data_IF_118174919795
#
_entry.id   IF_118174919795
#
_cell.length_a   1.000
_cell.length_b   1.000
_cell.length_c   1.000
_cell.angle_alpha   90.00
_cell.angle_beta   90.00
_cell.angle_gamma   90.00
#
_symmetry.space_group_name_H-M   'P 1'
#
loop_
_entity.id
_entity.type
_entity.pdbx_description
1 polymer ?
#
# COMPACT_ATOMS: atom_id res chain seq x y z
N UNK A 1 3.41 22.71 22.42
CA UNK A 1 3.86 21.29 22.38
C UNK A 1 3.62 20.49 23.91
N UNK A 2 2.67 19.80 24.25
CA UNK A 2 2.83 19.55 25.45
C UNK A 2 4.01 18.46 25.52
N UNK A 3 4.50 18.45 26.85
CA UNK A 3 5.66 17.18 26.91
C UNK A 3 5.42 16.00 26.76
N UNK A 4 6.43 15.30 26.25
CA UNK A 4 6.06 13.89 25.78
C UNK A 4 5.92 13.35 27.38
N UNK A 5 5.02 12.79 27.48
CA UNK A 5 4.36 12.10 28.70
C UNK A 5 4.51 10.64 28.35
N UNK A 6 4.49 9.66 29.23
CA UNK A 6 4.39 8.07 28.98
C UNK A 6 3.31 7.82 28.38
N UNK A 7 1.89 8.08 28.30
CA UNK A 7 1.06 8.02 27.66
C UNK A 7 0.60 8.69 26.48
N UNK A 8 1.22 9.68 25.99
CA UNK A 8 1.61 9.95 24.29
C UNK A 8 2.45 9.35 23.46
N UNK A 9 3.81 8.61 24.73
CA UNK A 9 4.52 7.80 23.75
C UNK A 9 4.11 6.51 23.48
N UNK A 10 3.48 5.79 24.32
CA UNK A 10 2.25 4.34 24.29
C UNK A 10 1.37 4.87 23.18
N UNK A 11 0.56 5.77 23.33
CA UNK A 11 -0.22 5.81 22.22
C UNK A 11 0.31 5.67 20.67
N UNK A 12 1.77 7.11 20.39
CA UNK A 12 2.81 6.59 19.54
C UNK A 12 3.07 5.53 19.06
N UNK A 13 3.72 4.80 19.99
CA UNK A 13 4.05 3.10 19.32
C UNK A 13 2.74 2.01 19.28
N UNK A 14 1.44 2.77 20.22
CA UNK A 14 0.66 1.92 19.07
C UNK A 14 -0.05 2.28 18.22
N UNK A 15 -0.17 2.92 17.87
CA UNK A 15 -1.03 3.70 16.52
C UNK A 15 0.31 3.43 15.22
N UNK A 16 1.43 3.94 15.61
CA UNK A 16 2.83 3.91 14.53
C UNK A 16 2.93 1.34 14.24
N UNK A 17 3.00 0.89 15.50
CA UNK A 17 3.25 -0.42 15.50
C UNK A 17 2.04 -1.35 14.25
N UNK A 18 0.53 -0.58 15.04
CA UNK A 18 -0.73 -1.24 14.41
C UNK A 18 -0.41 -0.66 12.51
N UNK A 19 -0.49 0.88 12.81
CA UNK A 19 0.08 0.72 11.31
C UNK A 19 0.74 -0.04 10.29
N UNK A 20 1.99 0.15 11.15
CA UNK A 20 3.15 -0.66 10.26
C UNK A 20 2.80 -2.41 9.81
N UNK A 21 2.24 -2.61 11.11
CA UNK A 21 1.69 -4.07 11.09
C UNK A 21 0.54 -3.96 9.64
N UNK A 22 -0.14 -3.44 9.35
CA UNK A 22 -1.41 -3.25 8.46
C UNK A 22 -0.53 -2.96 7.15
N UNK A 23 0.45 -2.36 7.02
CA UNK A 23 1.38 -2.00 6.11
C UNK A 23 2.02 -2.92 5.54
N UNK A 24 2.45 -4.36 6.21
CA UNK A 24 3.07 -5.42 5.69
C UNK A 24 2.41 -6.21 5.29
N UNK A 25 0.83 -6.65 6.14
CA UNK A 25 0.27 -7.47 5.68
C UNK A 25 -0.19 -7.03 4.68
N UNK A 26 -1.19 -5.60 4.69
CA UNK A 26 -1.60 -5.23 3.18
C UNK A 26 -0.68 -5.59 1.85
N UNK A 27 0.40 -5.22 1.78
CA UNK A 27 1.87 -5.06 0.55
C UNK A 27 1.26 -6.78 0.68
N UNK A 28 1.95 -7.73 2.00
CA UNK A 28 1.99 -9.61 1.40
C UNK A 28 0.71 -9.72 1.04
N UNK A 29 -0.51 -9.36 1.22
CA UNK A 29 -2.23 -9.52 0.66
C UNK A 29 -2.13 -9.21 -0.78
N UNK A 30 -1.85 -8.32 -1.06
CA UNK A 30 -1.45 -7.72 -2.79
C UNK A 30 -0.60 -8.54 -3.20
N UNK A 31 0.26 -8.70 -2.71
CA UNK A 31 1.72 -9.63 -3.56
C UNK A 31 0.59 -11.27 -3.50
N UNK A 32 0.47 -11.63 -3.16
CA UNK A 32 -0.38 -13.04 -2.87
C UNK A 32 -1.37 -12.78 -4.22
N UNK A 33 -1.89 -12.18 -4.33
CA UNK A 33 -3.28 -11.47 -5.39
C UNK A 33 -2.32 -11.61 -6.24
N UNK A 34 -1.56 -10.88 -6.86
CA UNK A 34 -0.77 -10.37 -8.24
C UNK A 34 -0.10 -11.72 -9.03
N UNK A 35 -0.22 -11.82 -10.44
CA UNK A 35 0.08 -13.52 -10.58
C UNK A 35 2.08 -13.89 -10.45
N UNK A 36 2.44 -12.72 -9.89
CA UNK A 36 4.06 -12.60 -10.46
C UNK A 36 4.61 -12.38 -8.99
N UNK A 37 5.49 -13.08 -9.35
CA UNK A 37 6.81 -13.04 -7.57
C UNK A 37 7.19 -12.19 -7.18
N UNK A 38 6.51 -10.50 -6.89
CA UNK A 38 7.17 -9.61 -6.53
C UNK A 38 8.21 -9.86 -5.76
N UNK A 39 8.89 -10.33 -4.95
CA UNK A 39 10.00 -10.41 -3.60
C UNK A 39 11.08 -11.43 -4.21
N UNK A 40 10.39 -12.36 -5.21
CA UNK A 40 11.55 -13.34 -6.06
C UNK A 40 12.35 -12.13 -6.85
N UNK A 41 11.43 -11.96 -7.72
CA UNK A 41 11.76 -10.87 -8.78
C UNK A 41 13.05 -9.87 -8.54
N UNK A 42 12.52 -9.47 -7.19
CA UNK A 42 12.75 -8.01 -6.64
C UNK A 42 14.62 -8.62 -5.60
N UNK A 43 14.76 -10.00 -5.73
CA UNK A 43 15.72 -10.57 -4.90
C UNK A 43 16.59 -10.63 -6.16
N UNK A 44 16.30 -10.68 -7.60
CA UNK A 44 16.66 -11.29 -8.57
C UNK A 44 17.27 -10.00 -9.73
N UNK A 45 16.72 -8.24 -8.67
CA UNK A 45 17.17 -7.28 -9.58
C UNK A 45 16.43 -6.92 -10.63
N UNK A 46 15.20 -7.41 -10.52
CA UNK A 46 14.05 -6.94 -11.21
C UNK A 46 13.29 -5.41 -11.10
N UNK A 47 13.69 -4.81 -11.70
CA UNK A 47 13.70 -3.06 -11.26
C UNK A 47 12.02 -3.19 -11.83
N UNK A 48 11.53 -3.62 -12.84
CA UNK A 48 10.39 -3.41 -12.83
C UNK A 48 9.40 -3.76 -11.65
N UNK A 49 9.37 -5.00 -10.99
CA UNK A 49 8.96 -5.59 -10.12
C UNK A 49 9.42 -4.40 -8.51
N UNK A 50 10.51 -4.07 -8.70
CA UNK A 50 11.11 -3.70 -7.79
C UNK A 50 10.04 -1.97 -7.55
N UNK A 51 9.46 -1.22 -8.17
CA UNK A 51 9.33 -0.42 -8.60
C UNK A 51 7.59 -0.51 -8.48
N UNK A 52 7.20 -1.26 -8.94
CA UNK A 52 5.78 -1.98 -8.80
C UNK A 52 5.53 -1.64 -7.60
N UNK A 53 6.45 -3.12 -6.88
CA UNK A 53 5.98 -2.79 -5.23
C UNK A 53 6.20 -1.50 -4.31
N UNK A 54 7.49 -1.04 -4.31
CA UNK A 54 7.88 0.34 -4.29
C UNK A 54 6.06 1.10 -4.16
N UNK A 55 5.46 1.05 -5.13
CA UNK A 55 4.36 2.04 -5.75
C UNK A 55 3.16 1.54 -4.64
N UNK A 56 3.25 0.01 -4.57
CA UNK A 56 2.08 -0.57 -3.80
C UNK A 56 2.22 -0.02 -2.34
N UNK A 57 3.35 -0.23 -1.79
CA UNK A 57 3.78 0.51 -0.59
C UNK A 57 3.32 1.51 -0.20
N UNK A 58 3.68 2.70 -1.14
CA UNK A 58 3.33 4.19 -0.55
C UNK A 58 1.87 4.31 -1.28
N UNK A 59 1.19 3.18 -2.23
CA UNK A 59 -0.28 3.26 -2.21
C UNK A 59 -0.82 2.99 -1.49
N UNK A 60 -1.11 2.23 -0.25
CA UNK A 60 -1.18 1.76 0.95
C UNK A 60 -1.11 2.47 2.12
N UNK A 61 0.21 3.14 2.57
CA UNK A 61 0.76 4.23 3.28
C UNK A 61 -0.35 5.41 3.39
N UNK A 62 -0.84 6.38 2.35
CA UNK A 62 -1.19 6.89 2.14
C UNK A 62 -2.57 7.03 2.58
N UNK A 63 -3.71 6.30 2.52
CA UNK A 63 -5.17 6.07 2.69
C UNK A 63 -4.61 5.81 4.48
N UNK A 64 -3.88 4.63 4.87
CA UNK A 64 -3.34 4.15 6.59
C UNK A 64 -3.07 5.48 7.09
N UNK A 65 -2.78 6.63 6.36
CA UNK A 65 -2.06 8.24 6.93
C UNK A 65 -3.47 8.41 7.32
N UNK A 66 -4.18 8.58 6.13
CA UNK A 66 -5.78 9.39 6.29
C UNK A 66 -6.39 8.57 7.58
N UNK A 67 -6.53 7.04 7.59
CA UNK A 67 -7.70 6.10 8.32
C UNK A 67 -6.66 6.64 9.86
N UNK A 68 -5.56 7.04 10.33
CA UNK A 68 -4.79 7.11 11.53
C UNK A 68 -4.98 8.42 11.94
N UNK A 69 -5.21 9.18 11.20
CA UNK A 69 -5.82 10.90 10.98
C UNK A 69 -7.18 11.10 11.53
N UNK A 70 -8.01 10.15 11.41
CA UNK A 70 -9.26 10.50 11.18
C UNK A 70 -9.88 9.50 12.01
N UNK A 71 -8.90 8.23 12.55
CA UNK A 71 -9.86 6.97 13.46
C UNK A 71 -10.22 7.79 14.45
N UNK A 72 -11.24 7.11 15.25
CA UNK A 72 -11.64 7.74 16.55
C UNK A 72 -10.82 6.53 17.73
N UNK A 73 -10.75 5.39 17.23
CA UNK A 73 -9.91 4.54 17.84
C UNK A 73 -8.71 3.28 17.17
N UNK A 74 -7.85 2.64 17.60
CA UNK A 74 -6.95 1.61 16.88
C UNK A 74 -8.02 0.72 16.28
N UNK A 75 -9.41 0.04 16.45
CA UNK A 75 -10.22 -0.63 15.99
C UNK A 75 -10.60 -0.05 14.66
N UNK A 76 -11.15 1.08 14.65
CA UNK A 76 -11.52 1.69 13.25
C UNK A 76 -10.32 2.06 12.29
N UNK A 77 -8.94 1.95 13.00
CA UNK A 77 -7.74 2.24 11.80
C UNK A 77 -7.32 1.28 11.36
N UNK A 78 -7.62 -0.26 11.94
CA UNK A 78 -7.34 -1.79 11.30
C UNK A 78 -9.12 -1.51 10.10
N UNK A 79 -9.94 -1.24 10.27
CA UNK A 79 -10.80 -1.77 9.48
C UNK A 79 -10.96 -0.58 8.29
N UNK A 80 -10.74 0.35 8.40
CA UNK A 80 -9.91 1.44 7.29
C UNK A 80 -8.97 1.06 6.58
N UNK A 81 -7.88 0.21 7.47
CA UNK A 81 -6.70 -0.82 6.87
C UNK A 81 -7.33 -1.58 6.00
N UNK A 82 -7.96 -2.47 6.48
CA UNK A 82 -8.48 -3.97 5.47
C UNK A 82 -9.07 -3.27 3.86
N UNK A 83 -9.98 -1.65 4.37
CA UNK A 83 -10.73 -0.96 3.52
C UNK A 83 -9.38 -0.73 1.77
N UNK A 84 -8.80 -0.74 2.39
CA UNK A 84 -7.31 0.15 1.95
C UNK A 84 -6.44 -0.95 0.75
N UNK A 85 -6.47 -1.99 1.95
CA UNK A 85 -5.69 -3.48 1.37
C UNK A 85 -6.82 -4.03 -0.43
N UNK A 86 -8.47 -3.80 0.16
CA UNK A 86 -9.20 -3.95 -1.04
C UNK A 86 -8.83 -3.33 -1.97
N UNK A 87 -9.04 -1.51 -1.83
CA UNK A 87 -8.74 -0.81 -2.75
C UNK A 87 -7.26 -0.71 -3.63
N UNK A 88 -6.08 -1.13 -2.90
CA UNK A 88 -5.24 -1.55 -3.94
C UNK A 88 -5.13 -2.12 -4.36
N UNK A 89 -5.90 -3.80 -4.22
CA UNK A 89 -5.68 -4.93 -5.29
C UNK A 89 -6.62 -4.21 -6.67
N UNK A 90 -7.70 -3.19 -6.20
CA UNK A 90 -8.57 -2.30 -7.41
C UNK A 90 -7.67 -1.97 -8.28
N UNK A 91 -6.79 -1.15 -7.89
CA UNK A 91 -5.54 -0.57 -8.39
C UNK A 91 -4.51 -1.47 -9.33
N UNK A 92 -4.57 -2.61 -8.81
CA UNK A 92 -3.22 -3.47 -9.77
C UNK A 92 -4.24 -3.92 -10.49
N UNK A 93 -5.43 -4.25 -10.65
CA UNK A 93 -6.50 -4.71 -11.50
C UNK A 93 -6.80 -3.51 -12.59
N UNK A 94 -6.98 -2.31 -12.21
CA UNK A 94 -6.96 -0.97 -13.19
C UNK A 94 -6.01 -0.92 -14.14
N UNK A 95 -4.59 -1.00 -13.38
CA UNK A 95 -3.28 -0.83 -14.05
C UNK A 95 -3.14 -2.34 -14.96
N UNK A 96 -3.98 -3.35 -14.85
CA UNK A 96 -3.64 -4.55 -15.97
C UNK A 96 -4.56 -4.30 -16.92
N UNK A 97 -5.54 -3.60 -16.61
CA UNK A 97 -6.86 -3.44 -17.27
C UNK A 97 -6.05 -2.49 -18.87
N UNK A 98 -5.57 -1.65 -18.28
CA UNK A 98 -5.42 -0.53 -18.99
C UNK A 98 -4.15 -0.61 -19.61
N UNK A 99 -3.07 -1.55 -19.36
CA UNK A 99 -1.96 -1.76 -19.62
C UNK A 99 -1.49 -3.24 -20.49
N UNK A 100 -2.45 -3.97 -20.19
CA UNK A 100 -2.62 -5.38 -20.56
C UNK A 100 -1.42 -6.26 -20.54
N UNK A 101 -1.55 -6.99 -19.55
CA UNK A 101 -0.94 -8.16 -18.94
C UNK A 101 0.41 -8.04 -18.28
N UNK A 102 0.38 -6.84 -17.41
CA UNK A 102 0.98 -6.22 -16.55
C UNK A 102 1.98 -7.39 -15.66
N UNK A 103 1.58 -8.39 -15.18
CA UNK A 103 2.08 -9.43 -14.79
C UNK A 103 3.21 -10.07 -15.46
N UNK A 104 3.01 -10.25 -16.71
CA UNK A 104 3.38 -11.20 -17.73
C UNK A 104 4.98 -9.84 -18.13
N UNK A 105 4.85 -8.55 -18.09
CA UNK A 105 5.85 -7.18 -18.57
C UNK A 105 6.33 -6.91 -17.41
N UNK A 106 5.70 -6.81 -16.20
CA UNK A 106 6.94 -6.80 -14.75
C UNK A 106 7.46 -8.15 -14.75
N UNK A 107 7.23 -9.32 -14.88
CA UNK A 107 8.17 -10.42 -15.07
C UNK A 107 9.26 -10.27 -16.42
N UNK A 108 9.14 -9.97 -17.37
CA UNK A 108 9.97 -9.57 -18.33
C UNK A 108 10.95 -8.50 -18.16
N UNK A 109 10.85 -7.71 -16.92
CA UNK A 109 11.44 -6.41 -16.49
C UNK A 109 11.36 -5.30 -17.47
N UNK A 110 10.38 -5.37 -18.16
CA UNK A 110 9.66 -4.33 -18.67
C UNK A 110 9.19 -2.92 -17.39
N UNK A 111 10.61 -2.19 -18.07
CA UNK A 111 10.27 -1.16 -16.30
C UNK A 111 8.88 -0.13 -16.79
N UNK A 112 8.19 0.35 -17.65
CA UNK A 112 7.10 0.55 -17.95
C UNK A 112 6.19 0.38 -17.66
N UNK A 113 5.97 -0.62 -17.34
CA UNK A 113 4.91 -1.58 -16.45
C UNK A 113 5.24 -1.24 -15.33
N UNK A 114 6.25 -1.36 -14.58
CA UNK A 114 6.62 -1.30 -12.96
C UNK A 114 5.61 0.06 -12.67
N UNK A 115 6.57 0.94 -13.75
CA UNK A 115 6.12 2.39 -13.22
C UNK A 115 4.60 3.15 -13.67
N UNK A 116 4.15 2.18 -14.91
CA UNK A 116 2.57 2.47 -14.63
C UNK A 116 1.93 1.99 -13.38
N UNK A 117 2.26 0.96 -13.05
CA UNK A 117 1.12 0.49 -11.82
C UNK A 117 2.34 0.66 -10.90
N UNK A 118 2.86 1.35 -10.35
CA UNK A 118 3.32 2.37 -9.39
C UNK A 118 2.57 3.48 -9.60
N UNK A 119 2.53 4.26 -10.52
CA UNK A 119 1.74 5.40 -10.74
C UNK A 119 0.45 5.41 -10.47
N UNK A 120 -0.39 3.94 -11.22
CA UNK A 120 -1.79 3.96 -10.58
C UNK A 120 -2.45 3.71 -9.55
N UNK A 121 -1.27 2.51 -8.59
CA UNK A 121 -0.94 2.16 -7.04
C UNK A 121 -1.22 3.76 -6.13
N UNK A 122 -0.31 4.68 -6.71
CA UNK A 122 -0.45 6.07 -5.49
C UNK A 122 -1.51 6.72 -6.09
N UNK A 123 -1.73 6.62 -6.82
CA UNK A 123 -2.82 7.74 -6.88
C UNK A 123 -4.41 6.90 -7.20
N UNK A 124 -4.99 5.89 -6.68
CA UNK A 124 -5.86 4.97 -6.50
C UNK A 124 -5.70 5.67 -4.75
N UNK A 125 -4.12 4.84 -3.86
CA UNK A 125 -4.15 5.38 -2.85
C UNK A 125 -4.19 6.45 -2.47
N UNK A 126 -3.90 7.71 -3.10
CA UNK A 126 -4.27 9.16 -2.59
C UNK A 126 -6.26 9.29 -2.95
N UNK A 127 -6.27 8.77 -3.58
CA UNK A 127 -7.93 9.25 -3.79
C UNK A 127 -8.80 7.99 -2.52
N UNK A 128 -8.32 7.19 -2.04
CA UNK A 128 -8.66 6.80 -1.18
C UNK A 128 -8.48 7.26 -0.01
N UNK A 129 -7.63 8.05 0.70
CA UNK A 129 -6.94 8.73 1.58
C UNK A 129 -8.31 9.75 1.73
N UNK A 130 -8.42 10.29 0.28
CA UNK A 130 -9.41 11.86 0.35
C UNK A 130 -10.77 11.13 0.59
N UNK A 131 -11.12 10.02 0.22
CA UNK A 131 -12.17 9.38 0.70
C UNK A 131 -12.41 9.04 2.24
N UNK A 132 -11.38 9.14 2.70
CA UNK A 132 -11.43 8.45 4.38
C UNK A 132 -11.88 10.14 4.74
N UNK A 133 -12.96 10.45 5.60
CA UNK A 133 -12.72 11.88 5.91
C UNK A 133 -13.35 11.86 7.66
N UNK A 134 -13.11 12.68 8.28
CA UNK A 134 -13.64 12.71 9.54
C UNK A 134 -15.37 12.41 9.50
#
# INVERSE_FOLDING_TARGET
>A
MNPINLQSFLAFLSYFGTGLGVLIVAVVLVTLVTPHKDFTLLRQGNVAAATALAGNFIGVALPLHSAITHSVSLVDALIWGAVACGIQIVAYLLANVVAGRISRQITDNVAAAGIFSAGVSIAVGLINAAAITP
#
